data_IF_501331908824
#
_entry.id   IF_501331908824
#
_cell.length_a   1.000
_cell.length_b   1.000
_cell.length_c   1.000
_cell.angle_alpha   90.00
_cell.angle_beta   90.00
_cell.angle_gamma   90.00
#
_symmetry.space_group_name_H-M   'P 1'
#
loop_
_entity.id
_entity.type
_entity.pdbx_description
1 polymer ?
#
# COMPACT_ATOMS: atom_id res chain seq x y z
N UNK A 1 25.13 -17.27 -5.72
CA UNK A 1 24.06 -17.01 -5.18
C UNK A 1 22.90 -17.55 -4.45
N UNK A 2 23.13 -17.53 -3.64
CA UNK A 2 21.74 -18.84 -2.06
C UNK A 2 20.60 -17.98 -1.86
N UNK A 3 19.90 -18.72 -1.21
CA UNK A 3 18.75 -18.16 -0.84
C UNK A 3 19.05 -17.08 0.78
N UNK A 4 19.85 -17.44 0.92
CA UNK A 4 20.80 -16.47 2.37
C UNK A 4 21.48 -15.16 2.13
N UNK A 5 22.15 -15.23 1.31
CA UNK A 5 22.07 -14.18 0.48
C UNK A 5 21.18 -13.21 0.57
N UNK A 6 19.61 -13.55 -0.33
CA UNK A 6 18.76 -12.74 -0.69
C UNK A 6 18.17 -12.10 0.59
N UNK A 7 17.99 -13.18 1.68
CA UNK A 7 17.22 -12.76 3.25
C UNK A 7 18.46 -11.76 3.78
N UNK A 8 19.51 -11.64 4.20
CA UNK A 8 20.47 -10.85 4.98
C UNK A 8 20.97 -9.98 4.39
N UNK A 9 20.18 -9.50 2.77
CA UNK A 9 20.68 -8.16 2.34
C UNK A 9 19.52 -7.40 2.14
N UNK A 10 18.20 -8.02 2.49
CA UNK A 10 16.93 -7.67 2.26
C UNK A 10 16.77 -6.75 4.01
N UNK A 11 17.02 -7.38 5.52
CA UNK A 11 17.42 -6.76 6.83
C UNK A 11 18.05 -5.23 6.95
N UNK A 12 18.61 -4.87 5.58
CA UNK A 12 18.74 -3.23 5.83
C UNK A 12 18.44 -2.40 4.92
N UNK A 13 17.11 -2.84 4.01
CA UNK A 13 16.22 -2.25 3.20
C UNK A 13 15.38 -0.96 3.68
N UNK A 14 15.71 0.16 4.34
CA UNK A 14 14.95 1.09 5.23
C UNK A 14 13.48 0.68 5.03
N UNK A 15 12.29 1.97 5.66
CA UNK A 15 11.03 2.06 5.90
C UNK A 15 10.66 2.33 4.49
N UNK A 16 9.92 1.31 3.64
CA UNK A 16 9.66 1.16 2.84
C UNK A 16 7.96 2.17 2.51
N UNK A 17 8.03 3.44 1.88
CA UNK A 17 6.59 4.18 1.72
C UNK A 17 6.03 3.10 1.11
N UNK A 18 4.34 2.96 0.95
CA UNK A 18 3.20 2.03 0.85
C UNK A 18 2.01 3.37 0.54
N UNK A 19 1.16 3.05 -0.01
CA UNK A 19 -0.08 3.38 -0.45
C UNK A 19 -1.17 2.22 -0.51
N UNK A 20 -2.04 2.92 -0.04
CA UNK A 20 -3.34 1.35 -0.28
C UNK A 20 -4.32 1.83 -0.72
N UNK A 21 -4.88 1.48 -1.77
CA UNK A 21 -5.88 1.17 -2.49
C UNK A 21 -7.09 0.88 -2.47
N UNK A 22 -8.00 1.12 -1.71
CA UNK A 22 -9.16 -0.02 -1.49
C UNK A 22 -10.38 0.12 -2.92
N UNK A 23 -10.71 -0.44 -3.51
CA UNK A 23 -11.14 -0.56 -4.71
C UNK A 23 -12.94 -1.27 -4.34
N UNK A 24 -14.08 -0.33 -4.04
CA UNK A 24 -15.25 -0.87 -3.80
C UNK A 24 -16.23 0.44 -4.33
N UNK A 25 -17.95 -0.13 -4.28
CA UNK A 25 -18.47 0.63 -4.28
C UNK A 25 -19.31 1.08 -3.55
N UNK A 26 -19.50 0.52 -2.14
CA UNK A 26 -20.17 0.23 -1.46
C UNK A 26 -19.11 1.08 0.39
N UNK A 27 -17.82 0.36 0.38
CA UNK A 27 -16.84 0.32 1.23
C UNK A 27 -16.82 2.39 2.15
N UNK A 28 -17.05 2.22 3.00
CA UNK A 28 -16.39 3.21 3.55
C UNK A 28 -15.34 3.31 4.61
N UNK A 29 -14.35 4.63 4.96
CA UNK A 29 -13.06 4.47 6.09
C UNK A 29 -13.60 3.48 7.14
N UNK A 30 -15.05 3.38 7.55
CA UNK A 30 -14.95 2.97 8.57
C UNK A 30 -15.23 1.07 8.52
N UNK A 31 -15.84 1.48 7.35
CA UNK A 31 -16.11 -0.27 6.80
C UNK A 31 -15.12 -0.85 6.16
N UNK A 32 -13.53 -0.20 5.54
CA UNK A 32 -13.08 -0.69 5.02
C UNK A 32 -12.21 -1.67 5.86
N UNK A 33 -12.76 -2.82 6.28
CA UNK A 33 -11.84 -3.84 7.19
C UNK A 33 -10.66 -4.32 6.57
N UNK A 34 -10.54 -4.52 5.36
CA UNK A 34 -9.45 -4.67 4.30
C UNK A 34 -8.47 -3.52 4.49
N UNK A 35 -8.65 -2.06 4.10
CA UNK A 35 -7.58 -1.58 4.03
C UNK A 35 -6.79 -1.13 5.42
N UNK A 36 -7.97 -0.89 6.21
CA UNK A 36 -7.67 -0.85 7.97
C UNK A 36 -6.06 -2.72 7.95
N UNK A 37 -7.05 -3.50 7.61
CA UNK A 37 -5.50 -4.68 8.13
C UNK A 37 -4.42 -4.43 7.52
N UNK A 38 -4.50 -4.17 5.96
CA UNK A 38 -3.05 -3.93 5.38
C UNK A 38 -2.60 -2.90 5.86
N UNK A 39 -2.82 -2.01 6.56
CA UNK A 39 -2.25 -0.72 7.12
C UNK A 39 -1.61 -1.13 8.15
N UNK A 40 -2.16 -1.79 9.27
CA UNK A 40 -1.35 -2.48 10.62
C UNK A 40 -0.65 -3.58 10.03
N UNK A 41 -0.42 -4.23 9.54
CA UNK A 41 0.33 -5.09 8.75
C UNK A 41 1.49 -4.24 8.38
N UNK A 42 1.50 -3.35 7.51
CA UNK A 42 2.55 -2.41 7.06
C UNK A 42 3.30 -1.34 8.68
N UNK A 43 2.84 -1.21 8.67
CA UNK A 43 2.84 -0.64 10.25
C UNK A 43 3.47 -1.35 11.30
N UNK A 44 2.83 -2.60 11.40
CA UNK A 44 3.49 -3.69 12.15
C UNK A 44 5.09 -4.47 11.65
N UNK A 45 5.04 -4.64 10.50
CA UNK A 45 6.36 -4.55 9.67
C UNK A 45 7.53 -3.71 9.60
N UNK A 46 6.92 -2.36 9.98
CA UNK A 46 8.00 -1.07 10.62
C UNK A 46 8.22 -0.16 9.15
N UNK A 47 7.36 -0.26 8.33
CA UNK A 47 6.85 0.17 7.25
C UNK A 47 6.02 1.47 7.53
N UNK A 48 6.31 1.99 6.26
CA UNK A 48 5.03 3.80 6.49
C UNK A 48 4.04 3.86 5.41
N UNK A 49 2.52 3.94 5.47
CA UNK A 49 1.34 3.99 4.84
C UNK A 49 1.81 5.77 4.33
N UNK A 50 2.18 5.84 3.42
CA UNK A 50 1.80 7.60 2.88
C UNK A 50 0.96 7.94 2.01
N UNK A 51 0.29 7.35 2.22
CA UNK A 51 -1.37 7.71 1.09
C UNK A 51 -2.36 6.08 1.31
N UNK A 52 -3.46 6.79 1.50
CA UNK A 52 -5.15 5.98 1.39
C UNK A 52 -5.61 6.15 0.89
N UNK A 53 -6.85 5.62 -0.38
CA UNK A 53 -8.05 6.00 -0.93
C UNK A 53 -8.72 5.03 -0.80
N UNK A 54 -10.02 4.94 -0.88
CA UNK A 54 -11.36 4.26 -1.59
C UNK A 54 -11.55 4.37 -2.97
N UNK A 55 -12.16 3.86 -4.11
CA UNK A 55 -12.48 4.20 -4.83
C UNK A 55 -13.44 3.08 -5.57
N UNK A 56 -14.42 3.57 -6.61
CA UNK A 56 -15.51 2.94 -6.89
C UNK A 56 -14.77 1.92 -8.36
N UNK A 57 -15.35 0.88 -8.38
CA UNK A 57 -14.67 -0.26 -9.44
C UNK A 57 -14.72 0.18 -10.86
N UNK A 58 -14.40 1.14 -11.16
CA UNK A 58 -14.17 1.73 -12.39
C UNK A 58 -12.81 1.92 -12.90
N UNK A 59 -12.36 1.38 -14.05
CA UNK A 59 -11.22 1.56 -14.20
C UNK A 59 -10.37 2.88 -14.63
N UNK A 60 -11.20 3.78 -14.98
CA UNK A 60 -10.67 5.42 -14.64
C UNK A 60 -10.49 5.84 -12.95
N UNK A 61 -11.00 5.65 -12.12
CA UNK A 61 -10.76 6.08 -11.39
C UNK A 61 -9.77 4.93 -10.13
N UNK A 62 -9.53 3.87 -11.03
CA UNK A 62 -8.05 3.44 -10.62
C UNK A 62 -7.03 3.40 -10.79
N UNK A 63 -7.12 3.37 -12.31
CA UNK A 63 -5.81 4.45 -13.08
C UNK A 63 -5.58 5.27 -12.41
N UNK A 64 -6.40 6.52 -12.58
CA UNK A 64 -5.85 7.67 -11.55
C UNK A 64 -5.40 7.51 -10.12
N UNK A 65 -5.88 6.86 -9.47
CA UNK A 65 -5.35 6.89 -8.28
C UNK A 65 -3.84 5.79 -8.26
N UNK A 66 -3.85 5.24 -9.29
CA UNK A 66 -2.61 4.45 -9.29
C UNK A 66 -2.00 5.23 -9.86
N UNK A 67 -1.89 6.26 -11.08
CA UNK A 67 -0.96 7.34 -11.59
C UNK A 67 -0.42 8.27 -9.99
N UNK A 68 -1.80 8.68 -9.41
CA UNK A 68 -1.44 9.88 -8.49
C UNK A 68 -0.43 9.51 -7.32
N UNK A 69 -0.83 8.24 -6.69
CA UNK A 69 0.64 7.41 -5.86
C UNK A 69 1.90 7.67 -6.73
N UNK A 70 2.06 6.62 -7.50
CA UNK A 70 3.04 6.96 -8.64
C UNK A 70 3.88 7.62 -8.72
N UNK A 71 3.17 8.99 -8.66
CA UNK A 71 4.17 10.44 -8.95
C UNK A 71 4.16 10.88 -7.21
N UNK A 72 3.71 10.37 -6.33
CA UNK A 72 4.03 10.93 -5.18
C UNK A 72 4.83 10.05 -4.36
N UNK A 73 4.86 9.91 -3.17
CA UNK A 73 5.85 9.65 -1.86
C UNK A 73 5.33 8.21 -1.74
N UNK A 74 4.83 7.31 -3.00
CA UNK A 74 5.36 6.17 -2.81
C UNK A 74 6.02 5.82 -4.03
N UNK A 75 7.16 6.35 -4.11
CA UNK A 75 8.25 5.70 -5.18
C UNK A 75 9.28 5.07 -4.25
#
# INVERSE_FOLDING_TARGET
MSAEEHRQQASGEGRVPIAIVTVSDTRTAETDTSGQTIRALVEGAGHTVVGYRIVKDEPEQVAQALDDFAAGPAR
#
